data_IF_216030464297
#
_entry.id   IF_216030464297
#
_cell.length_a   1.000
_cell.length_b   1.000
_cell.length_c   1.000
_cell.angle_alpha   90.00
_cell.angle_beta   90.00
_cell.angle_gamma   90.00
#
_symmetry.space_group_name_H-M   'P 1'
#
loop_
_entity.id
_entity.type
_entity.pdbx_description
1 polymer ?
#
# COMPACT_ATOMS: atom_id res chain seq x y z
N UNK A 1 0.09 4.34 -13.53
CA UNK A 1 1.37 3.70 -12.98
C UNK A 1 1.06 2.42 -13.20
N UNK A 2 2.33 1.91 -13.14
CA UNK A 2 2.83 0.35 -13.07
C UNK A 2 2.84 -0.08 -12.09
N UNK A 3 2.12 -0.98 -11.32
CA UNK A 3 2.45 -1.30 -9.92
C UNK A 3 2.86 -2.83 -9.59
N UNK A 4 4.43 -2.99 -9.05
CA UNK A 4 5.38 -4.09 -9.27
C UNK A 4 5.44 -4.16 -7.70
N UNK A 5 5.98 -5.69 -7.18
CA UNK A 5 6.73 -5.74 -6.15
C UNK A 5 7.37 -5.01 -5.22
N UNK A 6 8.12 -4.47 -5.87
CA UNK A 6 9.31 -3.53 -5.87
C UNK A 6 8.78 -1.98 -5.37
N UNK A 7 7.64 -1.57 -5.93
CA UNK A 7 7.32 -0.46 -6.01
C UNK A 7 7.06 0.17 -4.63
N UNK A 8 7.63 1.33 -4.11
CA UNK A 8 7.74 1.88 -2.74
C UNK A 8 6.06 2.14 -2.78
N UNK A 9 5.83 1.78 -1.60
CA UNK A 9 4.42 2.81 -0.78
C UNK A 9 4.73 4.20 -0.77
N UNK A 10 6.08 4.69 -0.13
CA UNK A 10 6.18 6.07 -0.38
C UNK A 10 5.62 6.85 -1.84
N UNK A 11 6.09 6.21 -2.95
CA UNK A 11 5.77 7.07 -4.25
C UNK A 11 3.97 6.75 -4.72
N UNK A 12 3.62 5.59 -4.72
CA UNK A 12 2.13 5.62 -4.33
C UNK A 12 1.30 6.42 -3.71
N UNK A 13 1.62 6.44 -2.25
CA UNK A 13 1.10 7.61 -1.47
C UNK A 13 1.27 9.32 -2.03
N UNK A 14 2.36 9.74 -2.52
CA UNK A 14 3.00 10.63 -2.98
C UNK A 14 1.90 11.26 -4.11
N UNK A 15 1.65 10.30 -4.95
CA UNK A 15 0.80 10.05 -6.14
C UNK A 15 -0.64 10.36 -5.88
N UNK A 16 -1.45 9.79 -4.77
CA UNK A 16 -2.09 9.50 -4.60
C UNK A 16 -2.50 9.55 -3.46
N UNK A 17 -2.33 10.79 -2.41
CA UNK A 17 -2.47 10.87 -1.25
C UNK A 17 -3.46 10.74 -0.21
N UNK A 18 -4.87 10.34 -1.23
CA UNK A 18 -6.10 10.15 -0.56
C UNK A 18 -6.38 8.01 0.13
N UNK A 19 -4.66 7.62 -1.08
CA UNK A 19 -4.20 6.08 -0.65
C UNK A 19 -4.40 5.64 0.84
N UNK A 20 -3.73 6.36 1.15
CA UNK A 20 -3.27 6.62 3.05
C UNK A 20 -4.45 6.38 3.85
N UNK A 21 -5.48 6.50 3.39
CA UNK A 21 -7.17 6.82 4.52
C UNK A 21 -7.71 5.25 3.88
N UNK A 22 -7.47 5.36 2.31
CA UNK A 22 -8.31 3.88 2.04
C UNK A 22 -7.66 2.82 1.92
N UNK A 23 -6.55 2.54 1.84
CA UNK A 23 -5.68 1.00 1.71
C UNK A 23 -5.82 0.42 2.12
N UNK A 24 -6.54 0.72 3.97
CA UNK A 24 -7.05 -0.33 4.53
C UNK A 24 -8.24 -0.97 4.31
N UNK A 25 -9.08 -0.79 3.18
CA UNK A 25 -9.53 -1.44 2.25
C UNK A 25 -9.12 -2.69 1.72
N UNK A 26 -7.90 -2.84 1.23
CA UNK A 26 -7.45 -3.82 0.75
C UNK A 26 -6.82 -5.19 1.81
N UNK A 27 -6.53 -4.34 2.72
CA UNK A 27 -5.84 -5.32 3.88
C UNK A 27 -6.49 -4.42 5.19
N UNK A 28 -7.21 -4.56 6.54
CA UNK A 28 -7.20 -4.16 7.58
C UNK A 28 -5.58 -3.92 8.76
N UNK A 29 -4.69 -4.95 7.73
CA UNK A 29 -3.54 -4.55 8.34
C UNK A 29 -2.80 -3.73 8.62
N UNK A 30 -3.28 -3.11 6.86
CA UNK A 30 -2.54 -1.36 6.67
C UNK A 30 -3.00 -0.41 7.89
N UNK A 31 -3.94 -0.68 8.39
CA UNK A 31 -4.19 0.28 9.18
C UNK A 31 -2.48 0.75 10.55
N UNK A 32 -1.90 -0.37 10.23
CA UNK A 32 -0.46 -0.14 10.95
C UNK A 32 0.29 0.97 10.67
N UNK A 33 -0.15 1.25 9.17
CA UNK A 33 1.07 2.14 8.02
C UNK A 33 0.57 3.80 9.39
N UNK A 34 -0.92 3.84 9.63
CA UNK A 34 -0.98 4.85 10.65
C UNK A 34 -0.15 5.51 11.72
N UNK A 35 0.34 4.51 12.41
CA UNK A 35 1.12 4.18 13.63
C UNK A 35 2.76 5.26 13.74
N UNK A 36 3.48 5.84 14.60
CA UNK A 36 4.35 6.17 14.74
C UNK A 36 5.45 6.03 14.16
N UNK A 37 5.63 4.57 14.45
CA UNK A 37 6.69 3.34 13.33
C UNK A 37 6.23 2.59 11.80
N UNK A 38 4.56 2.85 12.05
CA UNK A 38 4.10 2.61 10.49
C UNK A 38 4.71 3.72 9.14
N UNK A 39 4.30 4.67 9.87
CA UNK A 39 4.68 6.08 9.13
C UNK A 39 6.24 6.02 8.88
N UNK A 40 7.55 5.77 9.29
CA UNK A 40 8.62 5.69 8.91
C UNK A 40 8.96 4.31 8.22
N UNK A 41 8.00 3.26 8.25
CA UNK A 41 8.02 1.65 7.69
C UNK A 41 7.24 2.21 6.29
N UNK A 42 6.29 3.24 6.40
CA UNK A 42 5.86 3.49 4.84
C UNK A 42 7.09 4.03 3.61
N UNK A 43 8.06 5.17 4.43
CA UNK A 43 8.49 5.61 4.01
C UNK A 43 9.60 4.81 2.64
N UNK A 44 9.72 3.36 3.61
CA UNK A 44 10.93 2.87 3.22
C UNK A 44 10.54 1.27 2.69
N UNK A 45 9.16 1.07 2.95
CA UNK A 45 8.57 -0.43 2.26
C UNK A 45 8.11 -0.79 0.67
N UNK A 46 8.65 -1.53 0.55
CA UNK A 46 8.07 -1.74 -0.92
C UNK A 46 6.57 -2.68 -0.39
N UNK A 47 6.05 -3.08 -1.84
CA UNK A 47 5.03 -4.23 -1.92
C UNK A 47 4.95 -5.29 -1.39
N UNK A 48 5.86 -6.13 -1.68
CA UNK A 48 6.84 -7.19 -1.10
C UNK A 48 7.22 -6.95 0.26
N UNK A 49 7.71 -5.93 1.16
CA UNK A 49 7.63 -6.13 2.26
C UNK A 49 6.07 -5.64 3.04
N UNK A 50 5.60 -5.12 2.58
CA UNK A 50 3.73 -5.25 3.09
C UNK A 50 3.65 -6.68 2.98
N UNK A 51 3.51 -7.25 1.84
CA UNK A 51 2.73 -8.81 1.91
C UNK A 51 3.88 -9.49 2.84
N UNK A 52 4.90 -9.37 3.37
CA UNK A 52 5.42 -10.05 4.01
C UNK A 52 5.07 -9.69 6.08
N UNK A 53 4.77 -8.47 5.62
CA UNK A 53 4.10 -7.97 7.13
C UNK A 53 2.67 -8.10 7.52
N UNK A 54 1.61 -8.18 6.18
CA UNK A 54 0.41 -8.45 6.65
C UNK A 54 0.23 -9.82 6.32
N UNK A 55 0.72 -10.90 5.76
CA UNK A 55 0.72 -12.12 5.40
C UNK A 55 -0.61 -12.20 4.10
N UNK A 56 -0.35 -11.09 3.43
CA UNK A 56 -1.48 -10.95 1.78
C UNK A 56 -0.58 -11.38 1.12
N UNK A 57 -0.71 -11.98 -0.04
CA UNK A 57 -0.12 -12.14 -1.09
C UNK A 57 0.40 -10.45 -1.88
N UNK A 58 1.75 -10.66 -2.93
CA UNK A 58 1.87 -9.47 -3.03
C UNK A 58 1.37 -9.10 -4.38
N UNK A 59 1.11 -9.91 -5.16
CA UNK A 59 0.09 -10.28 -5.91
C UNK A 59 -1.77 -9.06 -5.14
N UNK A 60 -1.87 -9.90 -4.83
CA UNK A 60 -3.70 -9.72 -4.57
C UNK A 60 -3.48 -8.18 -4.12
N UNK A 61 -2.19 -7.88 -3.45
CA UNK A 61 -2.19 -6.19 -3.07
C UNK A 61 -1.96 -5.31 -3.94
N UNK A 62 -0.89 -5.47 -5.63
CA UNK A 62 -1.26 -4.66 -6.09
C UNK A 62 -2.61 -4.63 -7.11
N UNK A 63 -2.85 -6.13 -6.92
CA UNK A 63 -4.26 -5.81 -7.89
C UNK A 63 -5.51 -5.08 -6.79
N UNK A 64 -5.26 -5.06 -5.54
CA UNK A 64 -6.48 -4.32 -4.61
C UNK A 64 -6.18 -2.73 -4.72
N UNK A 65 -4.90 -2.55 -5.27
CA UNK A 65 -4.48 -1.11 -4.80
C UNK A 65 -4.92 -0.42 -6.39
N UNK A 66 -4.48 -1.37 -7.40
CA UNK A 66 -4.97 -1.41 -8.78
C UNK A 66 -6.20 -0.62 -9.43
N UNK A 67 -7.45 -1.69 -8.62
CA UNK A 67 -8.86 -1.60 -8.35
C UNK A 67 -9.11 -0.40 -7.81
N UNK A 68 -8.44 0.13 -6.82
CA UNK A 68 -8.87 1.16 -5.60
C UNK A 68 -8.56 2.21 -6.45
N UNK A 69 -7.74 2.46 -6.90
CA UNK A 69 -6.77 3.60 -8.41
C UNK A 69 -7.98 3.75 -9.57
N UNK A 70 -7.73 2.49 -9.64
CA UNK A 70 -8.94 2.89 -11.08
C UNK A 70 -10.40 2.87 -10.92
N UNK A 71 -11.06 2.62 -9.82
CA UNK A 71 -12.35 3.33 -8.79
C UNK A 71 -12.16 4.72 -8.52
N UNK A 72 -11.28 5.42 -8.37
CA UNK A 72 -11.63 6.82 -8.03
C UNK A 72 -10.91 7.70 -9.48
N UNK A 73 -11.44 7.16 -10.52
CA UNK A 73 -11.06 7.95 -12.31
C UNK A 73 -12.64 8.17 -12.43
#
# INVERSE_FOLDING_TARGET
MNITKETKLADLLAEYPWLKDEIVKVNEKFKMLNSPIGKIMAKKATIADMSGKSGMDADEIIKGLTDLIGSHN
#
